data_IF_094799361549
#
_entry.id   IF_094799361549
#
_cell.length_a   1.000
_cell.length_b   1.000
_cell.length_c   1.000
_cell.angle_alpha   90.00
_cell.angle_beta   90.00
_cell.angle_gamma   90.00
#
_symmetry.space_group_name_H-M   'P 1'
#
loop_
_entity.id
_entity.type
_entity.pdbx_description
1 polymer ?
#
# COMPACT_ATOMS: atom_id res chain seq x y z
N UNK A 1 12.32 14.93 -9.18
CA UNK A 1 12.70 15.38 -8.16
C UNK A 1 11.97 16.78 -7.96
N UNK A 2 11.26 16.94 -6.09
CA UNK A 2 11.10 18.23 -5.83
C UNK A 2 12.09 18.40 -4.71
N UNK A 3 11.51 20.15 -4.44
CA UNK A 3 12.97 20.28 -3.41
C UNK A 3 11.29 20.72 -2.20
N UNK A 4 11.52 20.09 -1.28
CA UNK A 4 10.23 20.14 -0.18
C UNK A 4 10.54 21.50 1.09
N UNK A 5 11.49 20.75 1.36
CA UNK A 5 12.92 22.55 1.90
C UNK A 5 14.23 22.45 1.87
N UNK A 6 14.70 23.45 2.27
CA UNK A 6 16.53 23.62 2.87
C UNK A 6 16.70 22.35 2.97
N UNK A 7 17.88 21.12 2.25
CA UNK A 7 18.12 19.97 2.78
C UNK A 7 17.39 19.33 2.28
N UNK A 8 16.28 19.47 2.29
CA UNK A 8 15.03 18.02 1.86
C UNK A 8 14.73 18.16 0.42
N UNK A 9 15.05 17.04 -0.23
CA UNK A 9 14.21 16.57 -1.12
C UNK A 9 13.49 15.43 -1.70
N UNK A 10 12.80 15.78 -2.56
CA UNK A 10 11.69 14.18 -2.44
C UNK A 10 12.28 14.00 -3.71
N UNK A 11 12.40 12.33 -4.57
CA UNK A 11 12.36 11.75 -5.31
C UNK A 11 11.84 10.60 -5.74
N UNK A 12 10.83 11.36 -6.34
CA UNK A 12 10.12 9.96 -6.77
C UNK A 12 10.39 9.32 -8.56
N UNK A 13 10.31 7.86 -8.26
CA UNK A 13 11.01 7.33 -8.75
C UNK A 13 9.88 6.20 -9.67
N UNK A 14 9.62 6.45 -10.88
CA UNK A 14 8.41 5.34 -12.17
C UNK A 14 9.62 3.91 -12.36
N UNK A 15 9.42 3.24 -11.28
CA UNK A 15 10.05 2.13 -10.94
C UNK A 15 9.20 1.14 -11.92
N UNK A 16 9.75 0.04 -13.00
CA UNK A 16 9.07 -0.80 -13.45
C UNK A 16 8.95 -2.09 -12.76
N UNK A 17 10.33 -2.03 -12.12
CA UNK A 17 10.37 -3.54 -11.13
C UNK A 17 10.83 -2.62 -9.62
N UNK A 18 10.68 -3.79 -8.89
CA UNK A 18 11.15 -3.21 -7.43
C UNK A 18 12.59 -2.85 -7.59
N UNK A 19 13.28 -3.68 -8.39
CA UNK A 19 14.62 -3.85 -8.79
C UNK A 19 15.51 -2.39 -8.88
N UNK A 20 14.21 -1.22 -9.62
CA UNK A 20 14.53 -0.29 -9.89
C UNK A 20 15.16 0.54 -9.29
N UNK A 21 14.25 0.41 -7.99
CA UNK A 21 13.95 1.34 -6.91
C UNK A 21 15.62 1.48 -6.56
N UNK A 22 16.06 0.21 -5.58
CA UNK A 22 17.31 -0.35 -5.70
C UNK A 22 18.38 0.31 -6.29
N UNK A 23 18.54 0.07 -7.22
CA UNK A 23 19.30 0.59 -8.35
C UNK A 23 19.33 2.54 -8.33
N UNK A 24 18.32 2.90 -8.49
CA UNK A 24 18.49 4.44 -7.96
C UNK A 24 18.78 4.81 -6.67
N UNK A 25 18.59 4.07 -5.77
CA UNK A 25 19.00 4.35 -4.67
C UNK A 25 20.75 4.18 -4.11
N UNK A 26 21.18 2.94 -5.09
CA UNK A 26 22.73 2.66 -5.27
C UNK A 26 23.46 3.47 -6.07
N UNK A 27 23.17 3.91 -6.94
CA UNK A 27 23.31 5.50 -7.60
C UNK A 27 23.24 6.65 -6.87
N UNK A 28 22.38 6.88 -5.87
CA UNK A 28 22.89 7.72 -4.87
C UNK A 28 23.66 7.59 -3.85
N UNK A 29 23.87 6.76 -3.22
CA UNK A 29 24.47 5.99 -2.21
C UNK A 29 26.58 6.06 -3.26
N UNK A 30 26.47 5.90 -4.21
CA UNK A 30 27.70 5.69 -4.90
C UNK A 30 27.97 7.04 -5.21
N UNK A 31 26.85 8.16 -4.93
CA UNK A 31 27.84 10.18 -5.39
C UNK A 31 27.59 10.52 -4.13
N UNK A 32 27.19 10.08 -2.82
CA UNK A 32 26.94 11.16 -1.93
C UNK A 32 27.09 10.08 -0.47
N UNK A 33 28.61 10.86 0.44
CA UNK A 33 28.87 10.14 1.67
C UNK A 33 27.74 9.98 2.46
N UNK A 34 27.75 8.70 2.65
CA UNK A 34 26.88 8.37 4.14
C UNK A 34 26.70 9.67 4.68
N UNK A 35 27.45 10.64 5.49
CA UNK A 35 27.27 11.36 6.42
C UNK A 35 26.93 12.55 5.75
N UNK A 36 26.49 12.78 4.51
CA UNK A 36 26.39 14.38 3.77
C UNK A 36 24.50 13.76 3.53
N UNK A 37 23.91 12.76 3.64
CA UNK A 37 22.47 12.87 3.50
C UNK A 37 22.08 11.68 3.81
N UNK A 38 20.78 11.81 4.34
CA UNK A 38 20.11 10.09 4.96
C UNK A 38 18.43 10.33 3.98
N UNK A 39 19.17 8.73 3.71
CA UNK A 39 17.87 8.49 2.98
C UNK A 39 16.25 7.68 3.66
N UNK A 40 15.25 8.78 3.70
CA UNK A 40 14.06 8.27 4.38
C UNK A 40 13.11 7.56 3.56
N UNK A 41 13.01 6.57 4.04
CA UNK A 41 11.48 5.54 3.65
C UNK A 41 10.88 5.17 4.23
N UNK A 42 9.70 4.43 4.04
CA UNK A 42 8.37 4.28 4.63
C UNK A 42 8.69 2.74 4.81
N UNK A 43 9.36 2.01 5.74
CA UNK A 43 9.78 0.48 6.26
C UNK A 43 8.47 0.05 7.17
N UNK A 44 7.97 -1.07 6.21
CA UNK A 44 7.09 -1.91 6.82
C UNK A 44 7.47 -2.29 8.85
N UNK A 45 8.45 -2.22 8.94
CA UNK A 45 9.47 -3.26 9.94
C UNK A 45 9.25 -2.07 11.41
N UNK A 46 9.20 -0.73 10.44
CA UNK A 46 8.94 0.14 11.91
C UNK A 46 7.76 0.06 12.53
N UNK A 47 6.57 -0.53 12.01
CA UNK A 47 5.29 -0.83 12.67
C UNK A 47 5.29 -1.98 13.74
N UNK A 48 4.81 -1.74 14.77
CA UNK A 48 4.36 -2.88 15.41
C UNK A 48 2.72 -3.22 15.12
N UNK A 49 2.68 -4.57 14.90
CA UNK A 49 1.22 -5.53 14.73
C UNK A 49 -0.23 -4.14 14.59
N UNK A 50 -0.24 -3.60 15.86
CA UNK A 50 -1.05 -2.76 16.15
C UNK A 50 -0.95 -1.45 15.42
N UNK A 51 0.17 -1.08 15.20
CA UNK A 51 0.54 0.19 14.18
C UNK A 51 0.13 0.11 12.93
N UNK A 52 0.67 -1.77 12.37
CA UNK A 52 -0.03 -1.96 11.02
C UNK A 52 -1.45 -1.53 10.46
N UNK A 53 -2.39 -2.11 11.75
CA UNK A 53 -4.02 -1.94 11.39
C UNK A 53 -4.26 -0.43 11.40
N UNK A 54 -3.69 -0.04 12.58
CA UNK A 54 -3.84 1.44 12.36
C UNK A 54 -3.60 2.72 10.82
N UNK A 55 -2.30 1.74 10.68
CA UNK A 55 -1.90 2.73 9.40
C UNK A 55 -2.52 2.38 8.39
N UNK A 56 -2.64 1.35 8.15
CA UNK A 56 -4.12 1.06 6.94
C UNK A 56 -5.24 2.01 7.20
N UNK A 57 -5.81 1.60 8.06
CA UNK A 57 -6.93 2.31 8.98
C UNK A 57 -6.99 3.94 8.48
N UNK A 58 -5.52 4.54 8.56
CA UNK A 58 -5.69 6.40 8.88
C UNK A 58 -5.49 6.42 7.01
N UNK A 59 -4.52 5.46 6.50
CA UNK A 59 -4.42 5.58 5.33
C UNK A 59 -5.69 5.85 4.61
N UNK A 60 -6.91 4.71 4.47
CA UNK A 60 -8.09 5.15 4.11
C UNK A 60 -8.85 6.20 4.37
N UNK A 61 -8.32 6.89 5.11
CA UNK A 61 -8.73 7.83 5.82
C UNK A 61 -8.39 9.20 5.23
N UNK A 62 -6.90 9.59 5.03
CA UNK A 62 -6.46 10.56 4.94
C UNK A 62 -5.65 10.50 3.40
N UNK A 63 -5.45 9.50 3.06
CA UNK A 63 -4.65 9.09 1.74
C UNK A 63 -4.92 10.36 0.55
N UNK A 64 -5.63 10.66 0.33
CA UNK A 64 -6.76 11.47 -0.23
C UNK A 64 -7.31 12.45 0.30
N UNK A 65 -7.11 14.10 -0.34
CA UNK A 65 -8.05 15.46 0.14
C UNK A 65 -9.07 15.16 0.42
N UNK A 66 -10.30 15.90 1.32
CA UNK A 66 -11.18 15.58 1.63
C UNK A 66 -12.78 15.71 0.90
N UNK A 67 -12.41 16.13 -0.31
CA UNK A 67 -13.13 15.83 -1.37
C UNK A 67 -13.32 14.07 -2.38
N UNK A 68 -12.30 13.44 -1.48
CA UNK A 68 -12.54 12.09 -1.72
C UNK A 68 -12.59 10.98 -0.28
N UNK A 69 -13.80 10.46 -0.52
CA UNK A 69 -14.59 9.80 0.23
C UNK A 69 -13.90 8.30 0.05
N UNK A 70 -13.44 7.85 1.09
CA UNK A 70 -13.39 5.97 1.27
C UNK A 70 -14.83 5.17 0.75
N UNK A 71 -14.84 4.40 -0.14
CA UNK A 71 -16.24 4.13 -0.52
C UNK A 71 -15.81 2.37 0.03
N UNK A 72 -14.75 2.02 -0.15
CA UNK A 72 -14.70 0.18 0.53
C UNK A 72 -13.27 -0.35 0.04
N UNK A 73 -12.74 -0.87 1.12
CA UNK A 73 -11.77 -1.74 0.84
C UNK A 73 -12.16 -2.99 -0.12
N UNK A 74 -11.66 -2.89 -1.40
CA UNK A 74 -11.58 -4.15 -2.32
C UNK A 74 -10.18 -5.26 -2.17
N UNK A 75 -9.28 -5.10 -2.13
CA UNK A 75 -8.57 -6.22 -1.60
C UNK A 75 -7.89 -6.10 -0.69
N UNK A 76 -7.20 -6.90 -0.21
CA UNK A 76 -6.41 -6.71 0.90
C UNK A 76 -5.61 -8.26 1.10
N UNK A 77 -4.04 -7.81 1.32
CA UNK A 77 -2.87 -8.96 1.28
C UNK A 77 -2.86 -9.01 2.48
N UNK A 78 -2.64 -10.21 3.32
CA UNK A 78 -1.94 -10.82 4.44
C UNK A 78 -0.64 -11.77 4.38
N UNK A 79 0.08 -11.31 5.47
CA UNK A 79 0.78 -12.32 5.61
C UNK A 79 1.48 -12.55 7.07
N UNK A 80 1.69 -13.73 7.41
CA UNK A 80 1.71 -13.92 8.92
C UNK A 80 3.55 -13.57 9.40
N UNK A 81 3.36 -13.05 10.26
CA UNK A 81 4.60 -12.75 10.76
C UNK A 81 6.24 -13.38 10.79
N UNK A 82 5.85 -14.75 10.95
CA UNK A 82 6.82 -15.71 10.74
C UNK A 82 7.71 -15.68 9.32
N UNK A 83 7.26 -16.09 8.12
CA UNK A 83 7.07 -15.87 6.95
C UNK A 83 7.65 -14.37 5.88
N UNK A 84 7.66 -13.06 6.96
CA UNK A 84 7.75 -12.51 6.98
C UNK A 84 9.40 -12.21 6.84
N UNK A 85 9.67 -12.59 8.09
CA UNK A 85 11.47 -13.14 8.02
C UNK A 85 11.84 -14.04 7.56
N UNK A 86 11.41 -14.90 6.55
CA UNK A 86 11.83 -15.97 5.88
C UNK A 86 12.22 -15.73 4.51
N UNK A 87 11.19 -14.53 4.02
CA UNK A 87 11.73 -13.77 2.37
C UNK A 87 12.96 -13.12 2.28
N UNK A 88 14.01 -13.36 3.14
CA UNK A 88 15.40 -12.94 3.46
C UNK A 88 16.59 -13.63 1.95
N UNK A 89 16.05 -14.86 1.99
CA UNK A 89 16.28 -15.79 0.68
C UNK A 89 15.99 -16.44 -0.15
N UNK A 90 15.97 -15.30 -1.23
CA UNK A 90 15.17 -15.75 -2.78
C UNK A 90 14.33 -16.23 -3.43
N UNK A 91 13.18 -15.02 -3.43
CA UNK A 91 11.85 -14.95 -3.61
C UNK A 91 11.78 -13.49 -4.59
N UNK A 92 12.84 -13.49 -5.73
CA UNK A 92 12.25 -13.13 -7.03
C UNK A 92 11.87 -13.97 -7.99
N UNK A 93 10.39 -13.94 -8.26
CA UNK A 93 10.01 -14.34 -9.22
C UNK A 93 9.45 -16.04 -8.66
N UNK A 94 8.58 -16.22 -8.37
CA UNK A 94 7.93 -17.31 -8.15
C UNK A 94 6.45 -17.51 -7.91
N UNK A 95 5.55 -17.29 -8.98
CA UNK A 95 4.22 -17.65 -8.64
C UNK A 95 3.61 -18.19 -8.61
N UNK A 96 2.67 -17.99 -8.00
CA UNK A 96 0.90 -18.22 -7.83
C UNK A 96 1.16 -20.22 -7.96
N UNK A 97 0.06 -20.84 -6.91
CA UNK A 97 -1.00 -21.12 -6.40
C UNK A 97 -1.65 -21.05 -6.05
N UNK A 98 -2.66 -20.07 -6.65
CA UNK A 98 -4.37 -19.76 -6.20
C UNK A 98 -5.11 -21.16 -5.96
N UNK A 99 -5.03 -21.45 -4.57
CA UNK A 99 -6.37 -22.36 -3.87
C UNK A 99 -7.13 -21.66 -3.76
N UNK A 100 -8.27 -21.22 -4.22
CA UNK A 100 -9.82 -21.03 -3.01
C UNK A 100 -10.15 -22.57 -2.32
N UNK A 101 -10.45 -22.38 -1.05
CA UNK A 101 -10.74 -23.37 -0.06
C UNK A 101 -11.39 -22.70 0.61
N UNK A 102 -12.58 -23.36 1.09
CA UNK A 102 -13.42 -23.72 1.87
C UNK A 102 -12.94 -23.94 3.40
N UNK A 103 -13.60 -23.24 4.28
CA UNK A 103 -13.50 -23.92 5.73
C UNK A 103 -12.37 -23.60 6.80
N UNK A 104 -12.59 -23.38 8.11
CA UNK A 104 -12.10 -22.61 9.03
C UNK A 104 -10.87 -23.17 9.57
N UNK A 105 -10.56 -24.45 9.75
CA UNK A 105 -9.65 -25.11 10.37
C UNK A 105 -8.03 -25.81 10.01
N UNK A 106 -7.87 -25.08 8.66
CA UNK A 106 -6.62 -25.01 8.05
C UNK A 106 -5.75 -24.41 8.57
N UNK A 107 -6.25 -23.27 9.21
CA UNK A 107 -5.09 -21.23 8.85
C UNK A 107 -3.71 -21.90 9.57
N UNK A 108 -3.35 -22.48 9.83
CA UNK A 108 -1.67 -22.99 10.68
C UNK A 108 -0.92 -23.43 9.45
N UNK A 109 -1.76 -23.73 8.13
CA UNK A 109 -0.40 -23.71 6.74
C UNK A 109 -0.54 -22.45 5.79
N UNK A 110 -1.89 -21.64 6.33
CA UNK A 110 -1.53 -20.54 5.28
C UNK A 110 -0.30 -19.63 5.94
N UNK A 111 0.79 -19.43 4.53
CA UNK A 111 1.66 -18.01 5.10
C UNK A 111 1.16 -17.05 4.80
N UNK A 112 0.19 -16.60 3.77
CA UNK A 112 -0.71 -15.60 2.98
C UNK A 112 -1.80 -15.52 2.61
N UNK A 113 -2.63 -14.90 2.70
CA UNK A 113 -3.89 -14.84 1.82
C UNK A 113 -4.12 -13.66 0.92
N UNK A 114 -5.12 -13.46 -0.21
CA UNK A 114 -5.13 -12.55 -1.01
C UNK A 114 -6.51 -12.66 -0.77
N UNK A 115 -7.37 -11.29 -0.46
CA UNK A 115 -9.14 -11.69 0.20
C UNK A 115 -9.32 -10.09 -1.02
N UNK A 116 -10.27 -10.62 -1.62
CA UNK A 116 -11.30 -9.81 -2.75
C UNK A 116 -12.61 -9.86 -2.15
N UNK A 117 -13.21 -8.36 -2.58
CA UNK A 117 -14.45 -8.21 -2.04
C UNK A 117 -15.04 -6.89 -1.57
N UNK A 118 -16.40 -6.57 -1.08
CA UNK A 118 -16.68 -5.70 -0.72
C UNK A 118 -16.99 -5.37 0.63
N UNK A 119 -16.33 -4.28 1.22
CA UNK A 119 -15.85 -4.02 3.09
C UNK A 119 -15.17 -4.87 3.63
N UNK A 120 -14.00 -5.14 3.01
CA UNK A 120 -12.97 -6.13 3.49
C UNK A 120 -12.60 -5.98 4.80
N UNK A 121 -12.24 -4.99 5.11
CA UNK A 121 -11.49 -4.11 6.40
C UNK A 121 -12.48 -4.72 7.95
N UNK A 122 -13.87 -4.89 7.26
CA UNK A 122 -14.90 -5.13 8.75
C UNK A 122 -14.97 -6.26 8.59
N UNK A 123 -14.25 -7.17 7.64
CA UNK A 123 -14.61 -8.45 7.63
C UNK A 123 -14.27 -9.53 8.42
N UNK A 124 -15.07 -9.84 9.50
CA UNK A 124 -14.60 -11.40 10.80
C UNK A 124 -13.50 -11.87 10.64
N UNK A 125 -13.79 -12.65 8.84
CA UNK A 125 -12.53 -13.47 9.12
C UNK A 125 -10.70 -12.01 8.90
N UNK A 126 -11.13 -11.10 8.31
CA UNK A 126 -9.61 -10.13 8.33
C UNK A 126 -9.20 -9.99 9.81
N UNK A 127 -10.46 -9.36 10.39
CA UNK A 127 -10.85 -9.38 11.47
C UNK A 127 -9.67 -10.95 12.83
N UNK A 128 -9.96 -11.90 12.18
CA UNK A 128 -9.82 -13.26 12.88
C UNK A 128 -8.19 -13.45 12.27
N UNK A 129 -7.43 -13.36 11.25
CA UNK A 129 -5.86 -13.28 10.50
C UNK A 129 -5.16 -12.70 11.47
N UNK A 130 -5.86 -10.96 11.31
CA UNK A 130 -4.89 -9.97 12.26
C UNK A 130 -4.74 -10.68 13.63
N UNK A 131 -6.18 -10.41 14.54
CA UNK A 131 -5.85 -11.69 15.83
C UNK A 131 -4.83 -12.70 15.98
N UNK A 132 -4.79 -13.58 14.57
CA UNK A 132 -4.02 -14.59 14.52
C UNK A 132 -2.52 -14.53 14.31
N UNK A 133 -2.00 -12.93 14.05
CA UNK A 133 -0.67 -12.89 13.80
C UNK A 133 -0.42 -12.35 12.50
N UNK A 134 -1.27 -12.45 11.44
CA UNK A 134 -1.20 -11.67 10.42
C UNK A 134 -0.71 -10.19 10.51
N UNK A 135 -0.33 -9.94 9.25
CA UNK A 135 -0.21 -8.18 9.28
C UNK A 135 -0.73 -8.13 7.42
N UNK A 136 -0.87 -7.00 7.57
CA UNK A 136 -1.21 -6.24 6.16
C UNK A 136 -0.26 -6.23 5.25
N UNK A 137 0.08 -6.60 4.14
CA UNK A 137 0.95 -6.02 3.37
C UNK A 137 0.69 -5.43 1.85
N UNK A 138 -0.47 -5.40 1.96
CA UNK A 138 -1.29 -4.53 1.10
C UNK A 138 -2.45 -4.58 0.49
N UNK A 139 -3.08 -2.97 0.44
CA UNK A 139 -4.50 -2.70 0.52
C UNK A 139 -5.39 -2.23 -0.69
N UNK A 140 -5.78 -2.37 -0.99
CA UNK A 140 -6.16 -1.47 -2.09
C UNK A 140 -7.80 -0.86 -1.90
N UNK A 141 -7.67 0.70 -2.19
CA UNK A 141 -8.70 1.41 -1.55
C UNK A 141 -9.64 1.85 -2.68
N UNK A 142 -11.00 1.54 -2.55
CA UNK A 142 -11.71 2.85 -3.46
C UNK A 142 -12.18 3.37 -3.06
N UNK A 143 -11.72 4.59 -3.89
CA UNK A 143 -12.60 6.07 -3.39
C UNK A 143 -13.20 6.72 -4.37
N UNK A 144 -14.13 7.63 -3.93
CA UNK A 144 -15.38 8.68 -4.53
C UNK A 144 -15.13 9.71 -4.50
N UNK A 145 -14.70 10.42 -5.68
CA UNK A 145 -14.75 11.74 -5.66
C UNK A 145 -16.14 12.47 -5.61
N UNK A 146 -16.31 13.43 -4.15
CA UNK A 146 -17.98 14.23 -3.56
C UNK A 146 -18.31 14.98 -5.06
N UNK A 147 -19.46 15.01 -5.14
CA UNK A 147 -20.13 15.51 -6.59
C UNK A 147 -19.61 15.38 -8.18
N UNK A 148 -18.83 14.04 -8.15
CA UNK A 148 -18.60 13.85 -9.31
C UNK A 148 -18.90 12.25 -9.53
N UNK A 149 -18.98 11.83 -10.79
CA UNK A 149 -19.36 10.25 -10.45
C UNK A 149 -17.96 9.66 -10.76
N UNK A 150 -17.02 10.17 -10.36
CA UNK A 150 -15.54 9.39 -10.43
C UNK A 150 -15.04 9.07 -9.20
N UNK A 151 -14.49 7.60 -9.15
CA UNK A 151 -14.26 6.69 -8.91
C UNK A 151 -12.48 6.31 -9.05
N UNK A 152 -11.36 6.59 -8.10
CA UNK A 152 -10.08 5.72 -8.33
C UNK A 152 -9.93 4.82 -7.02
N UNK A 153 -9.15 3.74 -7.71
CA UNK A 153 -8.49 2.76 -6.76
C UNK A 153 -7.12 2.68 -6.68
N UNK A 154 -6.62 2.75 -5.28
CA UNK A 154 -5.19 3.08 -5.06
C UNK A 154 -4.89 1.88 -4.20
N UNK A 155 -3.47 1.15 -4.88
CA UNK A 155 -2.92 0.11 -4.07
C UNK A 155 -1.98 0.84 -3.30
N UNK A 156 -1.99 0.78 -1.76
CA UNK A 156 -0.76 0.53 -0.73
C UNK A 156 -0.37 -0.86 -0.61
N UNK A 157 0.97 -0.90 -1.52
CA UNK A 157 1.95 -2.09 -1.07
C UNK A 157 3.58 -1.98 -0.45
N UNK A 158 3.66 -3.35 0.32
CA UNK A 158 4.99 -3.10 1.10
C UNK A 158 5.90 -4.43 0.08
N UNK A 159 6.34 -4.01 -0.98
CA UNK A 159 6.97 -4.77 -1.82
C UNK A 159 8.21 -5.15 -1.79
N UNK A 160 8.59 -6.60 -2.14
CA UNK A 160 10.28 -6.89 -2.29
C UNK A 160 10.93 -6.92 -0.74
N UNK A 161 12.14 -7.56 -0.57
CA UNK A 161 13.01 -8.15 0.67
C UNK A 161 13.02 -6.91 1.50
N UNK A 162 12.83 -5.49 0.83
CA UNK A 162 13.18 -4.35 1.37
C UNK A 162 11.76 -3.90 1.85
N UNK A 163 10.74 -4.56 1.71
CA UNK A 163 9.29 -4.04 2.18
C UNK A 163 9.05 -2.48 2.02
N UNK A 164 9.74 -2.06 0.89
CA UNK A 164 9.66 -0.91 0.36
C UNK A 164 7.76 -0.66 0.27
N UNK A 165 7.61 0.65 0.87
CA UNK A 165 6.10 1.30 0.27
C UNK A 165 5.69 1.75 -1.05
N UNK A 166 4.79 1.16 -1.77
CA UNK A 166 5.13 1.18 -3.25
C UNK A 166 3.65 2.32 -3.14
N UNK A 167 2.95 2.81 -4.07
CA UNK A 167 2.02 3.45 -4.01
C UNK A 167 1.41 3.76 -5.68
N UNK A 168 0.17 2.38 -6.12
CA UNK A 168 -0.09 2.77 -7.63
C UNK A 168 -1.52 2.93 -7.18
N UNK A 169 -1.94 3.57 -8.77
CA UNK A 169 -3.45 3.92 -9.33
C UNK A 169 -3.42 2.79 -10.50
N UNK A 170 -4.66 1.65 -10.01
CA UNK A 170 -4.60 0.70 -10.72
C UNK A 170 -5.96 1.04 -11.45
N UNK A 171 -6.59 1.46 -11.22
CA UNK A 171 -8.12 1.61 -11.81
C UNK A 171 -8.67 3.18 -12.03
N UNK A 172 -9.19 3.83 -12.70
CA UNK A 172 -9.98 4.83 -12.29
C UNK A 172 -10.94 4.58 -13.52
N UNK A 173 -12.26 4.93 -13.09
CA UNK A 173 -13.69 5.09 -13.67
C UNK A 173 -15.04 6.09 -12.94
N UNK A 174 -15.78 6.28 -14.03
CA UNK A 174 -16.78 6.64 -13.58
C UNK A 174 -18.44 6.21 -13.30
N UNK A 175 -18.98 6.40 -12.33
CA UNK A 175 -20.62 5.86 -12.15
C UNK A 175 -21.36 6.74 -13.10
N UNK A 176 -21.16 5.97 -14.72
CA UNK A 176 -22.63 5.91 -15.40
C UNK A 176 -23.92 5.53 -15.18
N UNK A 177 -24.62 6.01 -14.86
CA UNK A 177 -25.80 5.55 -15.07
C UNK A 177 -26.64 5.24 -13.41
N UNK A 178 -27.17 3.86 -13.36
CA UNK A 178 -28.29 4.05 -12.00
C UNK A 178 -27.30 3.23 -10.95
N UNK A 179 -27.44 2.91 -9.86
CA UNK A 179 -27.06 2.04 -8.59
C UNK A 179 -27.16 0.70 -8.90
N UNK A 180 -25.77 0.25 -8.87
CA UNK A 180 -25.50 -1.06 -9.49
C UNK A 180 -24.88 -1.44 -10.48
N UNK A 181 -24.43 -0.91 -11.89
CA UNK A 181 -23.89 -1.23 -12.91
C UNK A 181 -22.53 -0.81 -12.66
N UNK A 182 -21.30 -1.90 -12.57
CA UNK A 182 -20.36 -1.46 -12.68
C UNK A 182 -19.46 -0.43 -13.72
N UNK A 183 -18.14 0.77 -12.69
CA UNK A 183 -18.13 1.89 -13.24
C UNK A 183 -17.51 1.69 -14.82
N UNK A 184 -18.09 2.74 -14.93
CA UNK A 184 -17.16 2.39 -17.13
C UNK A 184 -15.51 3.34 -16.90
N UNK A 185 -14.61 2.64 -17.15
CA UNK A 185 -13.33 2.73 -16.77
C UNK A 185 -13.06 3.61 -17.43
N UNK A 186 -12.28 4.51 -16.85
CA UNK A 186 -11.07 6.15 -17.86
C UNK A 186 -9.81 6.09 -18.21
N UNK A 187 -9.20 6.31 -19.21
CA UNK A 187 -8.04 6.83 -18.47
C UNK A 187 -7.90 7.46 -17.57
N UNK A 188 -5.89 6.57 -17.01
CA UNK A 188 -5.42 7.07 -15.80
C UNK A 188 -4.66 8.41 -16.36
N UNK A 189 -4.89 9.36 -16.36
CA UNK A 189 -4.32 10.48 -16.73
C UNK A 189 -3.11 11.03 -15.85
N UNK A 190 -2.37 11.99 -15.96
CA UNK A 190 -1.50 12.78 -15.42
C UNK A 190 -1.38 13.02 -13.60
N UNK A 191 -2.86 13.51 -14.09
CA UNK A 191 -3.44 14.14 -12.80
C UNK A 191 -3.63 12.98 -11.68
N UNK A 192 -4.15 12.19 -12.15
CA UNK A 192 -4.44 10.96 -11.59
C UNK A 192 -3.13 10.37 -10.72
N UNK A 193 -1.93 10.28 -11.50
CA UNK A 193 -0.63 10.00 -11.09
C UNK A 193 0.07 10.55 -10.09
N UNK A 194 -0.23 11.55 -10.24
CA UNK A 194 0.77 13.11 -9.05
C UNK A 194 -0.40 12.82 -8.16
N UNK A 195 -1.27 12.30 -7.87
CA UNK A 195 -1.93 11.64 -6.57
C UNK A 195 -1.40 10.88 -6.29
N UNK A 196 -0.18 9.49 -7.00
CA UNK A 196 1.08 8.73 -6.15
C UNK A 196 1.62 9.54 -4.77
N UNK A 197 2.07 10.67 -5.26
CA UNK A 197 3.09 11.38 -4.96
C UNK A 197 2.34 11.78 -3.85
N UNK A 198 1.22 12.27 -3.63
CA UNK A 198 0.46 12.68 -2.55
C UNK A 198 -0.13 11.69 -1.16
N UNK A 199 -0.50 10.36 -2.04
CA UNK A 199 -0.56 9.30 -1.42
C UNK A 199 0.38 8.86 -0.49
N UNK A 200 1.52 9.09 -0.55
CA UNK A 200 2.89 8.62 -0.40
C UNK A 200 3.34 9.61 0.62
N UNK A 201 3.26 10.97 0.41
CA UNK A 201 3.51 11.94 1.30
C UNK A 201 2.91 11.71 2.59
N UNK A 202 1.43 11.78 3.04
CA UNK A 202 0.34 11.47 3.67
C UNK A 202 0.91 10.11 4.29
N UNK A 203 1.35 8.67 3.78
CA UNK A 203 1.11 7.44 4.23
C UNK A 203 2.55 7.95 5.35
N UNK A 204 3.75 8.82 4.65
CA UNK A 204 5.09 9.15 5.44
C UNK A 204 4.37 9.91 6.86
N UNK A 205 3.87 10.53 6.60
CA UNK A 205 3.29 11.72 7.39
C UNK A 205 2.41 10.63 9.00
N UNK A 206 1.93 10.15 8.54
CA UNK A 206 0.73 8.59 8.77
C UNK A 206 2.19 8.15 10.01
N UNK A 207 3.02 7.67 9.44
CA UNK A 207 4.24 6.88 9.71
C UNK A 207 4.61 7.39 10.71
N UNK A 208 5.69 8.82 10.68
CA UNK A 208 5.98 9.60 11.74
C UNK A 208 4.97 9.95 12.83
N UNK A 209 3.86 10.02 12.94
CA UNK A 209 3.27 10.21 13.85
C UNK A 209 3.29 8.72 14.80
N UNK A 210 3.28 7.71 14.27
CA UNK A 210 3.98 6.67 15.29
C UNK A 210 5.22 6.98 16.49
N UNK A 211 6.23 7.26 15.16
CA UNK A 211 7.08 7.34 15.88
C UNK A 211 7.23 8.58 17.33
N UNK A 212 6.98 9.71 16.76
CA UNK A 212 7.00 10.93 18.30
C UNK A 212 5.90 10.38 19.49
N UNK A 213 5.20 9.17 19.55
CA UNK A 213 4.40 8.91 20.50
C UNK A 213 5.17 7.65 21.31
N UNK A 214 6.38 7.71 20.99
CA UNK A 214 7.06 6.58 21.60
C UNK A 214 7.96 7.26 22.57
#
# INVERSE_FOLDING_TARGET
>A
MEKIKDGMWKVEVDCSRSSDLTHVRRLFEDYIREDDAVFETIDYKALTKDQNVSFIDQLGRKALPEDWLLQTVSHVFIKHENNLQKTTLDDADKDNDEKEIEEQDKLFDISQAILTGKNLRNNEFVEDFVKKGYRFTAMTYQFHQKGTPMIIHITADFKGRNRQFEVSIDYVGEWVGYEGIEPTEVPITREHKAMRSKVWANAKEILDGFKKKT
#
